data_IF_689822506807
#
_entry.id   IF_689822506807
#
_cell.length_a   1.000
_cell.length_b   1.000
_cell.length_c   1.000
_cell.angle_alpha   90.00
_cell.angle_beta   90.00
_cell.angle_gamma   90.00
#
_symmetry.space_group_name_H-M   'P 1'
#
loop_
_entity.id
_entity.type
_entity.pdbx_description
1 polymer ?
#
# COMPACT_ATOMS: atom_id res chain seq x y z
N UNK A 1 53.39 -1.20 32.96
CA UNK A 1 52.12 -0.11 32.51
C UNK A 1 51.09 -0.59 33.17
N UNK A 2 50.23 0.46 34.09
CA UNK A 2 49.19 0.31 34.79
C UNK A 2 47.95 -0.30 34.36
N UNK A 3 47.87 -1.44 34.92
CA UNK A 3 46.96 -2.27 34.52
C UNK A 3 45.31 -1.27 34.86
N UNK A 4 45.44 -0.55 35.94
CA UNK A 4 44.53 0.24 35.90
C UNK A 4 43.97 1.36 34.93
N UNK A 5 45.13 1.52 34.74
CA UNK A 5 44.83 2.94 33.65
C UNK A 5 44.53 2.76 31.98
N UNK A 6 44.65 0.99 32.03
CA UNK A 6 44.31 0.13 30.91
C UNK A 6 42.99 -0.07 30.69
N UNK A 7 42.43 -0.43 32.14
CA UNK A 7 41.03 -1.16 32.47
C UNK A 7 40.05 0.47 32.25
N UNK A 8 40.72 1.83 32.74
CA UNK A 8 40.17 2.64 32.46
C UNK A 8 40.36 3.14 30.88
N UNK A 9 41.05 2.86 30.13
CA UNK A 9 40.90 3.48 29.02
C UNK A 9 40.17 2.28 27.90
N UNK A 10 40.18 0.90 28.21
CA UNK A 10 39.14 -0.15 27.99
C UNK A 10 37.63 0.35 27.99
N UNK A 11 37.73 0.85 29.30
CA UNK A 11 36.06 1.38 29.84
C UNK A 11 35.58 2.21 28.89
N UNK A 12 36.33 3.39 29.00
CA UNK A 12 36.00 4.60 27.81
C UNK A 12 36.12 4.33 26.50
N UNK A 13 36.70 3.49 25.85
CA UNK A 13 36.29 2.78 24.22
C UNK A 13 35.47 2.08 24.28
N UNK A 14 34.75 1.62 25.34
CA UNK A 14 33.77 0.51 25.15
C UNK A 14 32.24 1.21 25.20
N UNK A 15 32.43 2.93 26.33
CA UNK A 15 31.38 3.72 25.76
C UNK A 15 31.51 4.32 24.80
N UNK A 16 32.37 4.60 24.25
CA UNK A 16 32.55 5.32 22.92
C UNK A 16 31.95 4.93 21.65
N UNK A 17 32.38 3.12 22.10
CA UNK A 17 31.46 2.36 20.58
C UNK A 17 30.64 2.33 21.10
N UNK A 18 29.89 2.16 22.13
CA UNK A 18 28.09 1.87 21.81
C UNK A 18 27.51 3.37 21.83
N UNK A 19 28.21 4.36 22.22
CA UNK A 19 27.39 5.77 21.63
C UNK A 19 27.71 5.94 20.16
N UNK A 20 29.14 5.47 19.60
CA UNK A 20 29.11 5.43 18.00
C UNK A 20 27.89 3.96 17.27
N UNK A 21 28.11 3.12 17.84
CA UNK A 21 27.41 2.25 17.39
C UNK A 21 25.57 2.13 16.83
N UNK A 22 25.13 3.27 18.52
CA UNK A 22 23.89 4.50 18.15
C UNK A 22 23.79 5.58 17.00
N UNK A 23 25.27 5.90 16.49
CA UNK A 23 25.12 6.92 15.27
C UNK A 23 25.09 6.19 14.02
N UNK A 24 25.66 4.65 13.99
CA UNK A 24 25.93 3.93 12.57
C UNK A 24 24.45 3.33 12.39
N UNK A 25 24.36 3.72 10.94
CA UNK A 25 22.98 2.91 10.41
C UNK A 25 22.97 0.86 10.99
N UNK A 26 21.83 1.16 10.97
CA UNK A 26 21.99 -0.35 11.44
C UNK A 26 22.87 -1.45 10.25
N UNK A 27 22.92 -2.06 10.32
CA UNK A 27 23.45 -2.89 9.02
C UNK A 27 22.51 -4.22 8.70
N UNK A 28 22.65 -5.15 7.90
CA UNK A 28 21.74 -5.67 7.13
C UNK A 28 21.77 -6.79 7.73
N UNK A 29 22.60 -7.70 8.56
CA UNK A 29 22.89 -8.17 9.56
C UNK A 29 21.61 -7.94 10.57
N UNK A 30 21.48 -7.03 10.94
CA UNK A 30 20.14 -6.67 11.32
C UNK A 30 18.95 -6.83 11.49
N UNK A 31 18.65 -7.24 10.75
CA UNK A 31 16.79 -7.59 10.78
C UNK A 31 16.22 -8.86 11.26
N UNK A 32 15.33 -8.27 11.91
CA UNK A 32 14.80 -9.12 12.99
C UNK A 32 13.54 -9.87 11.51
N UNK A 33 14.66 -11.15 11.24
CA UNK A 33 13.09 -11.54 10.28
C UNK A 33 12.01 -12.61 10.59
N UNK A 34 11.53 -12.16 12.00
CA UNK A 34 10.38 -13.26 12.70
C UNK A 34 9.43 -12.58 12.11
N UNK A 35 9.32 -10.60 12.15
CA UNK A 35 7.86 -9.98 11.34
C UNK A 35 7.41 -10.52 10.17
N UNK A 36 6.23 -10.21 9.93
CA UNK A 36 5.78 -10.66 8.39
C UNK A 36 5.85 -8.90 7.42
N UNK A 37 6.20 -8.26 8.38
CA UNK A 37 5.39 -6.54 7.78
C UNK A 37 7.15 -5.84 8.45
N UNK A 38 7.38 -5.32 7.47
CA UNK A 38 8.68 -4.31 7.19
C UNK A 38 8.64 -2.92 6.07
N UNK A 39 9.22 -1.94 6.58
CA UNK A 39 9.55 -0.70 5.91
C UNK A 39 10.54 -0.89 5.78
N UNK A 40 10.77 -0.46 4.37
CA UNK A 40 11.92 0.63 3.72
C UNK A 40 12.29 2.08 4.34
N UNK A 41 13.92 2.01 4.88
CA UNK A 41 13.80 3.38 5.72
C UNK A 41 15.62 3.29 5.21
N UNK A 42 15.29 4.54 4.67
CA UNK A 42 16.73 5.48 4.82
C UNK A 42 17.08 6.57 5.67
N UNK A 43 18.33 6.17 6.07
CA UNK A 43 18.46 7.26 6.95
C UNK A 43 20.16 7.18 6.70
N UNK A 44 21.15 8.77 6.72
CA UNK A 44 22.39 8.47 6.05
C UNK A 44 22.58 8.51 5.16
N UNK A 45 21.83 8.31 4.18
CA UNK A 45 21.95 7.96 2.45
C UNK A 45 22.02 5.87 2.64
N UNK A 46 21.75 5.54 3.89
CA UNK A 46 21.61 4.06 3.19
C UNK A 46 20.25 3.50 3.58
N UNK A 47 20.00 2.78 3.25
CA UNK A 47 19.17 1.81 3.11
C UNK A 47 18.76 0.70 4.30
N UNK A 48 17.97 0.67 4.67
CA UNK A 48 17.73 -0.74 5.86
C UNK A 48 16.03 -1.02 5.98
N UNK A 49 15.88 -2.54 5.95
CA UNK A 49 14.30 -2.93 6.37
C UNK A 49 14.55 -2.67 8.13
N UNK A 50 13.02 -1.93 7.93
CA UNK A 50 12.84 -1.82 9.77
C UNK A 50 11.13 -2.81 9.82
N UNK A 51 11.65 -3.95 10.52
CA UNK A 51 10.63 -5.09 11.28
C UNK A 51 9.22 -4.31 11.81
N UNK A 52 8.13 -4.50 11.51
CA UNK A 52 7.05 -4.46 12.05
C UNK A 52 6.07 -5.07 12.71
N UNK A 53 6.21 -5.29 14.12
CA UNK A 53 5.58 -6.44 15.07
C UNK A 53 4.41 -6.22 15.20
N UNK A 54 3.75 -5.34 14.80
CA UNK A 54 2.37 -5.00 14.72
C UNK A 54 1.38 -4.00 13.45
N UNK A 55 1.39 -5.00 12.54
CA UNK A 55 1.07 -4.12 11.13
C UNK A 55 -0.14 -4.16 10.98
N UNK A 56 -0.78 -2.96 10.51
CA UNK A 56 -2.09 -2.76 10.69
C UNK A 56 -2.75 -3.83 9.45
N UNK A 57 -3.12 -4.74 9.96
CA UNK A 57 -3.74 -5.90 9.08
C UNK A 57 -5.13 -5.62 8.78
N UNK A 58 -6.02 -6.40 7.67
CA UNK A 58 -7.50 -6.28 7.43
C UNK A 58 -7.97 -7.35 6.97
N UNK A 59 -8.93 -7.78 7.84
CA UNK A 59 -9.87 -8.63 7.65
C UNK A 59 -10.53 -8.64 6.17
N UNK A 60 -10.46 -9.91 5.11
CA UNK A 60 -11.17 -9.85 4.34
C UNK A 60 -12.59 -9.78 3.97
N UNK A 61 -13.61 -9.81 5.04
CA UNK A 61 -15.15 -9.83 5.67
C UNK A 61 -15.03 -8.03 5.51
N UNK A 62 -14.06 -7.07 5.50
CA UNK A 62 -14.17 -6.03 5.38
C UNK A 62 -14.18 -5.12 4.49
N UNK A 63 -13.49 -5.90 3.34
CA UNK A 63 -13.54 -5.52 1.77
C UNK A 63 -14.78 -5.91 0.86
N UNK A 64 -15.98 -5.26 1.83
CA UNK A 64 -17.53 -5.07 0.54
C UNK A 64 -16.77 -4.63 -0.84
N UNK A 65 -17.80 -5.12 -1.61
CA UNK A 65 -18.23 -4.72 -2.91
C UNK A 65 -17.28 -4.38 -3.87
N UNK A 66 -16.06 -5.29 -3.73
CA UNK A 66 -15.09 -5.77 -4.42
C UNK A 66 -14.74 -6.94 -4.56
N UNK A 67 -15.30 -7.76 -4.99
CA UNK A 67 -15.52 -9.43 -4.93
C UNK A 67 -14.26 -9.95 -5.86
N UNK A 68 -14.72 -9.34 -6.87
CA UNK A 68 -13.73 -9.70 -7.82
C UNK A 68 -12.44 -9.32 -8.05
N UNK A 69 -12.28 -8.17 -7.81
CA UNK A 69 -11.00 -7.88 -7.25
C UNK A 69 -10.23 -8.56 -5.97
N UNK A 70 -11.02 -8.78 -5.16
CA UNK A 70 -10.58 -9.53 -3.82
C UNK A 70 -9.96 -10.79 -4.08
N UNK A 71 -11.06 -11.38 -4.91
CA UNK A 71 -10.77 -13.19 -5.42
C UNK A 71 -9.51 -12.95 -6.37
N UNK A 72 -9.31 -12.25 -7.71
CA UNK A 72 -8.05 -12.32 -8.50
C UNK A 72 -6.72 -11.96 -7.68
N UNK A 73 -7.39 -11.10 -6.67
CA UNK A 73 -5.38 -10.85 -5.56
C UNK A 73 -5.40 -11.96 -4.78
N UNK A 74 -5.75 -12.54 -4.30
CA UNK A 74 -6.07 -13.68 -3.63
C UNK A 74 -5.61 -15.09 -3.84
N UNK A 75 -5.87 -15.17 -5.21
CA UNK A 75 -5.68 -16.36 -6.18
C UNK A 75 -4.52 -16.25 -6.60
N UNK A 76 -3.88 -14.79 -7.16
CA UNK A 76 -2.61 -14.59 -7.32
C UNK A 76 -1.21 -14.71 -6.32
N UNK A 77 -1.68 -14.43 -5.23
CA UNK A 77 -1.10 -14.12 -4.22
C UNK A 77 -1.01 -15.59 -3.47
N UNK A 78 -1.98 -16.47 -3.77
CA UNK A 78 -1.62 -18.06 -3.57
C UNK A 78 -0.59 -18.45 -4.25
N UNK A 79 -1.24 -18.49 -5.42
CA UNK A 79 0.01 -19.13 -6.30
C UNK A 79 1.53 -18.81 -5.85
N UNK A 80 1.16 -17.53 -5.79
CA UNK A 80 3.23 -16.74 -5.51
C UNK A 80 3.55 -17.41 -3.62
N UNK A 81 3.06 -17.92 -2.64
CA UNK A 81 3.17 -18.90 -1.89
C UNK A 81 3.33 -20.07 -1.70
N UNK A 82 2.33 -20.67 -3.02
CA UNK A 82 2.67 -21.65 -3.34
C UNK A 82 3.93 -22.29 -3.79
N UNK A 83 4.34 -21.40 -4.59
CA UNK A 83 5.82 -21.34 -4.99
C UNK A 83 4.97 -21.23 -7.04
N UNK A 84 3.75 -21.40 -7.10
CA UNK A 84 3.69 -21.50 -8.55
C UNK A 84 4.02 -19.68 -9.22
N UNK A 85 3.75 -19.89 -10.60
CA UNK A 85 3.76 -18.87 -11.60
C UNK A 85 2.70 -17.70 -10.61
N UNK A 86 2.73 -16.53 -10.94
CA UNK A 86 2.47 -15.68 -10.31
C UNK A 86 3.03 -13.75 -10.59
N UNK A 87 1.97 -13.13 -10.66
CA UNK A 87 2.47 -11.93 -11.30
C UNK A 87 2.52 -10.89 -10.60
N UNK A 88 3.37 -9.62 -11.43
CA UNK A 88 3.08 -8.46 -10.50
C UNK A 88 1.74 -7.98 -10.70
N UNK A 89 1.48 -6.78 -9.24
CA UNK A 89 -0.19 -6.24 -9.30
C UNK A 89 0.11 -4.81 -9.73
N UNK A 90 -0.77 -4.80 -10.05
CA UNK A 90 -1.12 -3.27 -10.07
C UNK A 90 -2.57 -2.90 -10.20
N UNK A 91 -3.34 -1.75 -8.77
CA UNK A 91 -4.36 -1.76 -7.96
C UNK A 91 -4.76 -0.24 -8.56
N UNK A 92 -5.27 0.24 -9.53
CA UNK A 92 -6.00 1.70 -9.66
C UNK A 92 -7.19 2.06 -9.40
N UNK A 93 -7.02 3.12 -9.48
CA UNK A 93 -8.67 3.82 -9.43
C UNK A 93 -9.31 5.13 -8.20
N UNK A 94 -10.13 4.97 -7.85
CA UNK A 94 -10.48 6.01 -7.13
C UNK A 94 -9.82 5.86 -5.37
N UNK A 95 -9.96 6.81 -5.17
CA UNK A 95 -9.16 6.94 -3.57
C UNK A 95 -10.25 6.30 -2.64
N UNK A 96 -9.85 5.46 -1.81
CA UNK A 96 -10.83 4.68 -0.49
C UNK A 96 -11.74 3.54 -0.85
N UNK A 97 -11.51 2.88 -1.94
CA UNK A 97 -12.19 1.67 -2.44
C UNK A 97 -11.72 0.52 -1.93
N UNK A 98 -10.35 0.53 -1.38
CA UNK A 98 -9.94 -0.52 -0.72
C UNK A 98 -8.64 -1.37 -1.30
N UNK A 99 -7.85 0.03 -2.13
CA UNK A 99 -7.07 -0.94 -2.87
C UNK A 99 -5.91 -1.30 -1.82
N UNK A 100 -5.03 -0.86 -0.97
CA UNK A 100 -3.95 -0.98 -0.75
C UNK A 100 -4.71 -2.05 1.14
N UNK A 101 -5.85 -1.66 1.34
CA UNK A 101 -6.41 -2.72 2.24
C UNK A 101 -6.45 -4.00 1.59
N UNK A 102 -6.47 -4.10 0.42
CA UNK A 102 -6.77 -5.52 0.12
C UNK A 102 -4.76 -6.26 -0.23
N UNK A 103 -4.07 -5.50 -0.17
CA UNK A 103 -2.48 -6.06 0.41
C UNK A 103 -2.40 -6.17 1.85
N UNK A 104 -2.94 -5.58 2.70
CA UNK A 104 -2.77 -6.01 3.84
C UNK A 104 -3.50 -7.18 4.13
N UNK A 105 -4.57 -7.44 3.72
CA UNK A 105 -5.72 -8.51 3.90
C UNK A 105 -4.81 -9.66 3.03
N UNK A 106 -4.42 -10.17 1.94
CA UNK A 106 -3.05 -10.91 1.81
C UNK A 106 -2.18 -11.15 2.92
N UNK A 107 -1.19 -10.14 3.87
CA UNK A 107 -0.64 -10.63 4.63
C UNK A 107 -1.43 -11.33 5.69
N UNK A 108 -2.65 -10.62 6.08
CA UNK A 108 -3.28 -11.12 7.19
C UNK A 108 -3.22 -12.80 6.69
N UNK A 109 -4.07 -12.75 5.47
CA UNK A 109 -4.73 -14.17 5.04
C UNK A 109 -3.18 -15.28 4.92
N UNK A 110 -2.47 -14.75 4.56
CA UNK A 110 -0.97 -15.76 3.99
C UNK A 110 0.49 -14.97 4.84
N UNK A 111 0.59 -14.65 5.82
CA UNK A 111 1.41 -14.47 6.64
C UNK A 111 2.17 -15.41 7.52
N UNK A 112 1.06 -16.28 7.89
CA UNK A 112 1.54 -17.54 8.46
C UNK A 112 1.89 -18.51 7.34
N UNK A 113 1.63 -18.41 6.16
CA UNK A 113 2.18 -19.52 5.37
C UNK A 113 3.31 -19.08 4.73
N UNK A 114 4.46 -17.65 4.87
CA UNK A 114 5.51 -17.77 4.85
C UNK A 114 5.61 -16.50 3.77
N UNK A 115 4.36 -15.75 3.83
CA UNK A 115 4.47 -14.09 2.48
C UNK A 115 4.59 -13.26 3.65
N UNK A 116 5.70 -12.16 3.43
CA UNK A 116 6.07 -11.16 4.14
C UNK A 116 6.24 -10.05 3.01
N UNK A 117 5.59 -8.76 3.67
CA UNK A 117 5.41 -7.15 2.84
C UNK A 117 6.32 -6.56 3.07
N UNK A 118 6.90 -6.19 2.49
CA UNK A 118 8.37 -4.98 2.03
C UNK A 118 7.47 -3.57 2.06
N UNK A 119 6.92 -2.87 2.57
CA UNK A 119 6.38 -1.65 2.28
C UNK A 119 7.61 -0.31 2.04
N UNK A 120 7.54 0.19 0.58
CA UNK A 120 8.36 0.96 -0.29
C UNK A 120 7.85 2.72 -0.58
N UNK A 121 8.02 3.76 0.22
CA UNK A 121 7.77 5.08 -0.41
C UNK A 121 8.20 5.20 -1.83
N UNK A 122 7.38 5.63 -2.05
CA UNK A 122 7.96 6.15 -4.23
C UNK A 122 9.14 6.94 -3.95
N UNK A 123 9.52 7.69 -3.24
CA UNK A 123 10.68 8.12 -3.04
C UNK A 123 12.32 7.20 -2.82
N UNK A 124 12.02 6.23 -2.80
CA UNK A 124 12.78 5.50 -2.14
C UNK A 124 12.77 4.11 -3.20
N UNK A 125 11.86 4.48 -4.21
CA UNK A 125 11.79 3.10 -5.37
C UNK A 125 13.26 2.54 -5.85
N UNK A 126 13.99 4.05 -6.24
CA UNK A 126 15.51 3.71 -6.86
C UNK A 126 15.84 2.75 -5.85
N UNK A 127 16.28 2.32 -4.57
CA UNK A 127 16.52 1.09 -3.79
C UNK A 127 15.80 -0.30 -4.24
N UNK A 128 15.11 -0.09 -5.01
CA UNK A 128 14.51 -1.43 -5.37
C UNK A 128 15.05 -2.75 -5.40
N UNK A 129 16.39 -2.68 -6.62
CA UNK A 129 17.30 -3.94 -6.60
C UNK A 129 17.99 -4.20 -5.38
N UNK A 130 18.44 -2.62 -4.83
CA UNK A 130 18.76 -3.42 -2.93
C UNK A 130 18.16 -3.90 -2.19
N UNK A 131 16.78 -4.08 -2.40
CA UNK A 131 15.66 -4.57 -1.68
C UNK A 131 15.57 -6.26 -1.90
N UNK A 132 15.30 -6.11 -3.27
CA UNK A 132 15.80 -7.53 -4.16
C UNK A 132 16.66 -8.30 -3.60
N UNK A 133 18.22 -7.83 -3.58
CA UNK A 133 19.34 -8.38 -3.10
C UNK A 133 19.14 -8.97 -1.89
N UNK A 134 18.70 -8.49 -0.93
CA UNK A 134 18.75 -8.41 0.22
C UNK A 134 17.32 -9.56 1.29
N UNK A 135 16.66 -10.36 -0.14
CA UNK A 135 15.34 -11.05 0.35
C UNK A 135 15.87 -11.90 -0.80
N UNK A 136 16.47 -12.07 -1.61
CA UNK A 136 16.55 -13.04 -3.16
C UNK A 136 16.74 -14.57 -2.78
N UNK A 137 17.61 -14.69 -1.71
CA UNK A 137 17.98 -15.89 -1.08
C UNK A 137 17.30 -16.74 0.32
N UNK A 138 16.24 -15.86 0.39
CA UNK A 138 15.20 -16.10 1.50
C UNK A 138 14.52 -17.48 1.22
N UNK A 139 13.83 -18.13 2.02
CA UNK A 139 12.59 -18.98 1.57
C UNK A 139 11.21 -18.40 1.65
N UNK A 140 11.15 -17.44 2.46
CA UNK A 140 9.82 -16.97 2.61
C UNK A 140 9.44 -16.03 1.15
N UNK A 141 8.39 -15.84 0.88
CA UNK A 141 7.57 -14.55 -0.27
C UNK A 141 7.44 -13.63 -0.01
N UNK A 142 8.04 -12.75 -0.83
CA UNK A 142 8.18 -11.16 -0.56
C UNK A 142 6.98 -10.57 -1.25
N UNK A 143 5.75 -10.02 -1.06
CA UNK A 143 5.72 -8.72 -1.79
C UNK A 143 6.34 -7.02 -1.35
N UNK A 144 6.92 -6.84 -2.12
CA UNK A 144 7.18 -5.12 -2.32
C UNK A 144 5.86 -4.54 -2.74
N UNK A 145 5.45 -3.86 -1.66
CA UNK A 145 4.20 -2.81 -1.74
C UNK A 145 4.76 -1.15 -1.40
N UNK A 146 4.16 -0.58 -2.72
CA UNK A 146 4.09 0.90 -3.12
C UNK A 146 2.76 1.45 -3.04
N UNK A 147 2.60 2.13 -2.15
CA UNK A 147 0.97 2.55 -1.76
C UNK A 147 1.20 4.22 -3.00
N UNK A 148 0.26 4.31 -3.65
CA UNK A 148 0.05 5.57 -3.82
C UNK A 148 1.15 6.24 -5.40
N UNK A 149 1.22 5.14 -6.35
CA UNK A 149 2.47 4.88 -6.90
C UNK A 149 2.15 6.35 -8.11
N UNK A 150 2.78 6.95 -8.29
CA UNK A 150 3.24 8.49 -9.53
C UNK A 150 4.09 8.67 -10.04
N UNK A 151 4.35 8.68 -11.31
CA UNK A 151 5.61 8.55 -11.72
C UNK A 151 5.55 9.99 -12.43
N UNK A 152 6.84 10.86 -12.85
CA UNK A 152 6.98 11.98 -13.43
C UNK A 152 7.99 11.32 -14.61
N UNK A 153 8.05 11.50 -15.26
CA UNK A 153 9.14 10.78 -17.21
C UNK A 153 10.34 10.48 -16.81
N UNK A 154 11.08 11.41 -15.61
CA UNK A 154 12.37 11.46 -15.42
C UNK A 154 13.13 11.09 -13.70
N UNK A 155 12.11 10.41 -13.30
CA UNK A 155 12.09 9.65 -11.67
C UNK A 155 12.81 8.30 -12.14
N UNK A 156 13.75 8.20 -11.33
CA UNK A 156 14.68 7.60 -11.15
C UNK A 156 14.38 6.02 -10.33
N UNK A 157 12.88 6.13 -9.54
CA UNK A 157 12.19 4.99 -8.90
C UNK A 157 11.63 4.32 -10.22
N UNK A 158 11.08 5.04 -11.05
CA UNK A 158 10.59 4.69 -12.96
C UNK A 158 11.21 3.30 -13.42
N UNK A 159 12.88 3.76 -13.64
CA UNK A 159 13.92 3.49 -14.14
C UNK A 159 13.74 1.73 -12.91
N UNK A 160 13.80 1.94 -12.09
CA UNK A 160 14.16 0.84 -10.92
C UNK A 160 13.43 -0.29 -10.94
N UNK A 161 11.70 0.07 -10.96
CA UNK A 161 10.86 -0.24 -11.04
C UNK A 161 10.67 -0.94 -12.21
N UNK A 162 10.90 -0.45 -13.46
CA UNK A 162 10.90 -1.19 -14.82
C UNK A 162 11.62 -2.31 -14.79
N UNK A 163 13.25 -1.99 -14.41
CA UNK A 163 13.99 -3.21 -14.23
C UNK A 163 13.75 -4.23 -13.48
N UNK A 164 12.70 -3.83 -12.62
CA UNK A 164 12.36 -5.44 -11.59
C UNK A 164 11.18 -5.98 -12.27
N UNK A 165 10.12 -5.00 -13.27
CA UNK A 165 8.77 -6.03 -13.79
C UNK A 165 9.43 -6.61 -15.02
N UNK A 166 10.73 -6.16 -16.07
CA UNK A 166 10.95 -6.69 -16.76
C UNK A 166 12.18 -7.78 -16.63
N UNK A 167 12.80 -8.14 -15.26
CA UNK A 167 13.61 -9.54 -14.82
C UNK A 167 14.62 -8.54 -15.32
N UNK A 168 15.78 -8.53 -14.38
CA UNK A 168 16.98 -8.28 -14.43
C UNK A 168 18.17 -9.38 -15.13
N UNK A 169 19.09 -9.29 -16.10
CA UNK A 169 20.12 -9.89 -16.10
C UNK A 169 20.76 -10.47 -15.01
N UNK A 170 20.38 -10.39 -14.28
CA UNK A 170 21.43 -11.18 -12.81
C UNK A 170 20.01 -12.00 -12.51
N UNK A 171 19.07 -12.49 -13.03
CA UNK A 171 17.87 -13.40 -12.55
C UNK A 171 16.64 -12.55 -12.19
N UNK A 172 15.71 -13.83 -12.11
CA UNK A 172 14.56 -13.21 -11.51
C UNK A 172 14.63 -13.72 -9.93
N UNK A 173 14.37 -12.69 -9.20
CA UNK A 173 14.13 -13.23 -7.68
C UNK A 173 12.91 -13.85 -7.53
N UNK A 174 12.50 -15.12 -7.97
CA UNK A 174 11.42 -16.14 -8.13
C UNK A 174 10.63 -15.87 -6.70
N UNK A 175 11.47 -15.27 -5.49
CA UNK A 175 10.14 -15.21 -4.11
C UNK A 175 10.10 -13.86 -3.85
N UNK A 176 10.16 -12.48 -5.29
CA UNK A 176 9.51 -11.68 -4.88
C UNK A 176 8.88 -11.09 -5.56
N UNK A 177 7.53 -10.32 -5.51
CA UNK A 177 6.54 -9.62 -6.64
C UNK A 177 6.15 -8.54 -5.60
N UNK A 178 6.13 -7.23 -7.14
CA UNK A 178 5.90 -5.80 -6.75
C UNK A 178 4.32 -5.80 -6.99
N UNK A 179 3.48 -5.13 -5.75
CA UNK A 179 2.42 -4.76 -5.63
C UNK A 179 2.48 -3.57 -5.54
N UNK A 180 1.47 -3.04 -6.35
CA UNK A 180 1.56 -1.52 -6.61
C UNK A 180 -0.24 -0.52 -6.77
N UNK A 181 -0.09 0.42 -5.97
CA UNK A 181 -1.77 1.03 -5.89
C UNK A 181 -1.35 2.16 -7.00
N UNK A 182 -2.21 2.47 -7.46
CA UNK A 182 -2.20 4.18 -7.77
C UNK A 182 -3.73 4.57 -7.83
N UNK A 183 -3.83 6.43 -7.42
CA UNK A 183 -5.07 6.87 -7.85
C UNK A 183 -5.30 7.02 -9.00
N UNK A 184 -4.16 7.28 -9.92
CA UNK A 184 -4.50 7.12 -11.43
C UNK A 184 -4.86 5.85 -12.24
N UNK A 185 -5.45 6.26 -13.39
CA UNK A 185 -6.04 5.06 -14.50
C UNK A 185 -4.55 4.30 -15.02
N UNK A 186 -3.30 5.66 -15.31
CA UNK A 186 -2.41 4.85 -15.89
C UNK A 186 -0.85 5.54 -14.99
N UNK A 187 -1.28 5.98 -13.96
CA UNK A 187 -0.04 5.71 -12.83
C UNK A 187 0.64 7.39 -12.63
N UNK A 188 0.42 8.25 -13.99
CA UNK A 188 0.50 9.51 -14.13
C UNK A 188 -0.28 10.40 -14.07
N UNK A 189 0.24 11.75 -14.23
CA UNK A 189 -0.39 12.92 -14.07
C UNK A 189 -0.88 13.22 -15.44
N UNK A 190 -2.57 12.89 -14.86
CA UNK A 190 -3.16 13.88 -16.47
C UNK A 190 -2.92 15.36 -16.31
N UNK A 191 -1.82 15.98 -17.08
CA UNK A 191 -2.10 17.36 -16.78
C UNK A 191 -2.68 17.72 -18.40
N UNK A 192 -3.23 18.87 -18.00
CA UNK A 192 -3.97 19.45 -19.19
C UNK A 192 -2.93 18.99 -20.33
N UNK A 193 -1.72 19.85 -20.00
CA UNK A 193 -0.65 19.61 -21.31
C UNK A 193 -0.53 18.39 -22.10
N UNK A 194 -1.13 17.33 -21.61
CA UNK A 194 -0.93 15.91 -22.35
C UNK A 194 -1.96 16.16 -23.38
N UNK A 195 -3.28 16.54 -23.22
CA UNK A 195 -4.10 17.24 -24.30
C UNK A 195 -3.46 17.68 -25.14
N UNK A 196 -2.67 18.57 -24.98
CA UNK A 196 -2.11 19.40 -26.02
C UNK A 196 -1.65 19.01 -27.28
N UNK A 197 -0.70 18.11 -27.10
CA UNK A 197 -0.56 17.09 -27.80
C UNK A 197 -1.39 16.51 -29.04
N UNK A 198 -2.79 16.63 -28.96
CA UNK A 198 -4.00 16.53 -29.77
C UNK A 198 -3.72 17.52 -30.63
N UNK A 199 -2.60 18.27 -31.74
CA UNK A 199 -3.07 19.41 -32.43
C UNK A 199 -4.12 18.61 -33.66
N UNK A 200 -5.10 20.18 -33.67
CA UNK A 200 -6.33 19.48 -35.36
C UNK A 200 -5.83 19.73 -36.29
N UNK A 201 -6.57 19.00 -37.53
CA UNK A 201 -6.29 18.36 -37.78
C UNK A 201 -6.05 18.27 -39.61
N UNK A 202 -5.01 17.81 -40.08
CA UNK A 202 -4.93 17.42 -41.30
C UNK A 202 -4.00 16.02 -41.45
N UNK A 203 -4.46 14.96 -41.11
CA UNK A 203 -4.13 13.87 -42.03
C UNK A 203 -2.99 13.24 -41.56
N UNK A 204 -2.44 13.24 -39.73
CA UNK A 204 -1.60 12.29 -38.96
C UNK A 204 -2.71 11.70 -37.61
N UNK A 205 -2.01 10.33 -37.67
CA UNK A 205 -2.93 9.59 -36.81
C UNK A 205 -2.22 10.12 -34.92
N UNK A 206 -3.43 10.29 -34.49
CA UNK A 206 -2.87 10.64 -32.96
C UNK A 206 -1.88 9.88 -32.33
N UNK A 207 -0.53 10.49 -32.08
CA UNK A 207 0.37 9.59 -31.37
C UNK A 207 0.11 10.54 -30.19
N UNK A 208 -0.34 9.60 -29.20
CA UNK A 208 0.28 10.22 -27.84
C UNK A 208 1.91 10.46 -27.27
N UNK A 209 2.31 11.77 -26.70
CA UNK A 209 3.50 11.91 -26.22
C UNK A 209 4.25 10.96 -25.97
N UNK A 210 5.16 11.07 -26.63
CA UNK A 210 6.16 9.78 -25.82
C UNK A 210 6.06 9.33 -24.33
N UNK A 211 6.27 10.10 -23.85
CA UNK A 211 5.73 10.41 -22.07
C UNK A 211 4.94 9.62 -21.83
N UNK A 212 3.46 9.73 -22.40
CA UNK A 212 2.78 8.68 -21.85
C UNK A 212 2.51 7.44 -22.50
N UNK A 213 3.52 7.07 -23.68
CA UNK A 213 3.22 6.40 -24.21
C UNK A 213 4.31 5.24 -23.45
N UNK A 214 5.49 5.72 -22.58
CA UNK A 214 6.46 4.86 -21.46
C UNK A 214 5.61 5.16 -20.28
N UNK A 215 4.81 5.53 -20.09
CA UNK A 215 3.21 5.34 -18.91
C UNK A 215 2.31 4.25 -19.08
N UNK A 216 2.02 4.25 -20.08
CA UNK A 216 1.07 3.09 -20.43
C UNK A 216 2.35 1.52 -20.55
N UNK A 217 3.26 1.83 -21.25
CA UNK A 217 4.08 0.22 -21.59
C UNK A 217 4.92 0.03 -19.76
N UNK A 218 4.80 0.82 -18.67
CA UNK A 218 4.80 0.21 -17.46
C UNK A 218 3.58 -0.19 -16.77
N UNK A 219 2.36 0.08 -17.10
CA UNK A 219 1.43 -0.12 -16.69
C UNK A 219 1.17 -1.43 -17.33
N UNK A 220 1.11 -1.90 -18.50
CA UNK A 220 1.06 -2.84 -19.17
C UNK A 220 2.21 -3.89 -18.92
N UNK A 221 3.21 -4.11 -17.86
CA UNK A 221 4.39 -4.87 -16.97
C UNK A 221 3.93 -5.47 -16.27
N UNK A 222 2.52 -4.87 -15.44
CA UNK A 222 1.48 -5.77 -14.16
C UNK A 222 0.88 -6.81 -15.30
N UNK A 223 1.52 -8.20 -14.99
CA UNK A 223 0.55 -9.34 -15.37
C UNK A 223 -1.01 -9.21 -14.73
N UNK A 224 -1.15 -8.75 -13.44
CA UNK A 224 -2.48 -8.59 -13.03
C UNK A 224 -2.68 -6.96 -12.64
N UNK A 225 -3.51 -6.55 -13.67
CA UNK A 225 -4.24 -5.12 -13.95
C UNK A 225 -5.25 -5.01 -13.58
N UNK A 226 -6.01 -4.29 -12.05
CA UNK A 226 -7.10 -4.14 -11.82
C UNK A 226 -7.44 -2.83 -11.44
N UNK A 227 -8.94 -2.34 -11.92
CA UNK A 227 -9.16 -1.08 -11.74
C UNK A 227 -10.23 -0.93 -10.34
N UNK A 228 -10.38 -0.36 -9.36
CA UNK A 228 -11.69 0.17 -8.69
C UNK A 228 -12.04 1.81 -8.96
N UNK A 229 -13.63 1.56 -9.06
CA UNK A 229 -14.15 2.31 -8.93
C UNK A 229 -14.89 2.88 -7.63
N UNK A 230 -15.17 4.19 -7.91
CA UNK A 230 -16.50 4.97 -6.70
C UNK A 230 -17.46 3.56 -6.29
N UNK A 231 -17.70 3.47 -5.40
CA UNK A 231 -19.31 2.77 -5.21
C UNK A 231 -20.27 3.13 -5.91
N UNK A 232 -21.26 2.42 -6.30
CA UNK A 232 -22.70 2.53 -6.48
C UNK A 232 -23.13 2.90 -4.80
N UNK A 233 -24.54 3.42 -5.54
CA UNK A 233 -25.22 4.19 -4.03
C UNK A 233 -25.56 3.18 -3.23
N UNK A 234 -26.12 1.85 -3.59
CA UNK A 234 -26.43 0.54 -2.69
C UNK A 234 -25.06 -0.06 -1.66
N UNK A 235 -24.22 -0.23 -2.59
CA UNK A 235 -22.69 -0.92 -2.17
C UNK A 235 -21.95 0.53 -0.98
N UNK A 236 -22.16 1.27 -1.36
CA UNK A 236 -21.76 2.27 -0.13
C UNK A 236 -22.43 2.30 0.87
N UNK A 237 -24.33 2.42 1.05
CA UNK A 237 -25.31 2.15 1.89
C UNK A 237 -24.74 1.21 2.64
N UNK A 238 -24.34 0.11 2.02
CA UNK A 238 -24.08 -1.71 2.39
C UNK A 238 -22.89 -1.42 3.50
N UNK A 239 -21.76 -0.77 3.10
CA UNK A 239 -20.59 -0.38 3.80
C UNK A 239 -20.50 1.03 5.24
N UNK A 240 -21.71 1.62 4.71
CA UNK A 240 -22.07 2.46 5.98
C UNK A 240 -22.75 1.46 6.86
N UNK A 241 -23.78 0.08 6.61
CA UNK A 241 -24.59 0.08 7.42
C UNK A 241 -23.99 -0.76 8.42
N UNK A 242 -22.76 -1.94 7.71
CA UNK A 242 -21.65 -2.47 8.03
C UNK A 242 -20.76 -1.55 9.25
N UNK A 243 -20.21 -0.81 8.61
CA UNK A 243 -19.12 0.38 9.36
C UNK A 243 -19.82 1.05 10.44
N UNK A 244 -21.13 0.66 10.53
CA UNK A 244 -21.55 1.50 12.10
C UNK A 244 -22.01 0.23 13.22
N UNK A 245 -22.67 -0.90 12.43
CA UNK A 245 -22.55 -2.20 13.25
C UNK A 245 -21.33 -2.54 14.24
N UNK A 246 -20.26 -2.49 12.93
CA UNK A 246 -19.16 -2.85 13.97
C UNK A 246 -18.26 -1.82 14.91
N UNK A 247 -19.27 -1.05 14.78
CA UNK A 247 -18.89 0.50 15.98
C UNK A 247 -19.62 -0.10 17.40
N UNK A 248 -20.39 -1.36 16.99
CA UNK A 248 -21.19 -1.79 18.23
C UNK A 248 -22.50 -0.87 18.50
N UNK A 249 -23.42 0.00 17.46
CA UNK A 249 -24.84 0.80 17.20
C UNK A 249 -24.96 -0.04 16.27
N UNK A 250 -27.03 0.18 16.48
CA UNK A 250 -27.88 -0.72 15.62
C UNK A 250 -28.49 0.05 15.70
N UNK A 251 -28.90 0.99 14.86
CA UNK A 251 -30.00 2.00 14.82
C UNK A 251 -31.73 1.22 15.56
N UNK A 252 -32.08 1.74 16.31
CA UNK A 252 -33.75 1.24 17.06
C UNK A 252 -34.71 0.64 16.32
N UNK A 253 -34.85 1.17 15.17
CA UNK A 253 -36.22 1.00 14.04
C UNK A 253 -35.85 1.44 12.47
N UNK A 254 -36.50 1.11 12.19
CA UNK A 254 -36.65 1.36 10.81
C UNK A 254 -36.54 3.41 9.83
N UNK A 255 -37.50 4.07 10.69
CA UNK A 255 -37.16 5.13 10.50
C UNK A 255 -35.84 5.66 10.92
N UNK A 256 -35.23 5.05 11.89
CA UNK A 256 -33.62 5.69 12.30
C UNK A 256 -33.17 5.01 11.33
N UNK A 257 -32.54 3.95 10.72
CA UNK A 257 -32.08 3.43 9.69
C UNK A 257 -32.07 4.57 8.69
N UNK A 258 -33.29 4.40 8.05
CA UNK A 258 -33.41 5.70 6.76
C UNK A 258 -32.78 7.13 7.35
N UNK A 259 -33.22 7.76 8.13
CA UNK A 259 -32.55 8.65 8.56
C UNK A 259 -30.98 8.45 8.77
N UNK A 260 -30.24 7.44 9.01
CA UNK A 260 -28.93 7.51 8.84
C UNK A 260 -28.52 7.16 7.95
N UNK A 261 -29.30 6.22 6.67
CA UNK A 261 -29.15 6.25 4.85
C UNK A 261 -28.75 7.40 4.40
N UNK A 262 -29.76 8.16 4.42
CA UNK A 262 -30.28 9.23 3.97
C UNK A 262 -28.76 10.86 4.53
N UNK A 263 -28.90 10.91 5.74
CA UNK A 263 -27.51 11.67 6.52
C UNK A 263 -26.38 10.99 5.53
N UNK A 264 -26.01 9.64 5.19
CA UNK A 264 -25.01 8.91 5.03
C UNK A 264 -24.61 9.12 3.62
N UNK A 265 -26.28 10.09 2.54
CA UNK A 265 -26.09 9.76 1.26
C UNK A 265 -25.44 11.77 1.36
N UNK A 266 -26.21 12.42 2.33
CA UNK A 266 -25.93 13.85 2.33
C UNK A 266 -24.23 14.05 2.45
N UNK A 267 -23.91 13.02 3.53
CA UNK A 267 -22.14 13.29 3.81
C UNK A 267 -21.84 12.98 2.72
N UNK A 268 -21.51 12.06 1.70
CA UNK A 268 -21.60 12.53 0.53
C UNK A 268 -20.91 13.27 -0.78
N UNK A 269 -22.39 14.09 -0.73
CA UNK A 269 -22.33 15.42 -1.46
C UNK A 269 -21.18 15.83 -0.94
N UNK A 270 -21.32 16.58 0.58
CA UNK A 270 -20.50 17.31 0.98
C UNK A 270 -18.83 16.75 0.58
N UNK A 271 -18.64 15.86 0.59
CA UNK A 271 -17.11 14.86 0.35
C UNK A 271 -16.88 15.06 -1.27
N UNK A 272 -17.74 14.95 -2.15
CA UNK A 272 -17.49 14.66 -2.89
C UNK A 272 -17.17 13.50 -3.76
N UNK A 273 -17.18 12.41 -3.13
CA UNK A 273 -17.12 10.96 -3.14
C UNK A 273 -17.84 9.80 -2.46
N UNK A 274 -18.26 8.39 -3.61
CA UNK A 274 -18.72 7.32 -2.54
C UNK A 274 -17.48 6.52 -2.35
N UNK A 275 -16.74 6.59 -1.11
CA UNK A 275 -15.81 5.69 -0.93
C UNK A 275 -15.68 4.80 0.20
N UNK A 276 -15.43 3.51 0.78
CA UNK A 276 -15.16 2.88 2.42
C UNK A 276 -14.89 3.85 3.26
N UNK A 277 -13.26 4.49 2.82
CA UNK A 277 -12.88 6.12 3.62
C UNK A 277 -14.39 6.99 4.10
N UNK A 278 -15.04 7.37 3.05
CA UNK A 278 -16.08 8.11 3.81
C UNK A 278 -16.95 7.58 4.57
N UNK A 279 -17.65 6.20 3.98
CA UNK A 279 -18.38 5.51 4.68
C UNK A 279 -17.89 5.32 6.44
N UNK A 280 -16.58 5.06 6.68
CA UNK A 280 -16.09 4.79 8.04
C UNK A 280 -16.17 6.23 9.08
N UNK A 281 -16.06 7.43 8.08
CA UNK A 281 -15.86 8.80 8.96
C UNK A 281 -17.52 8.89 9.21
N UNK A 282 -18.40 8.53 8.50
CA UNK A 282 -20.05 9.18 8.81
C UNK A 282 -19.98 8.21 9.92
N UNK A 283 -19.91 6.83 10.00
CA UNK A 283 -20.01 6.08 11.11
C UNK A 283 -19.87 6.37 12.40
N UNK A 284 -18.50 6.82 12.56
CA UNK A 284 -17.96 7.08 13.46
C UNK A 284 -18.80 8.29 13.91
N UNK A 285 -18.86 9.46 12.95
CA UNK A 285 -19.52 10.74 13.41
C UNK A 285 -21.02 10.53 14.12
N UNK A 286 -21.59 9.30 13.47
CA UNK A 286 -23.27 9.56 13.29
C UNK A 286 -23.49 8.41 14.35
N UNK A 287 -22.15 7.11 14.86
CA UNK A 287 -22.61 6.48 16.20
C UNK A 287 -21.72 7.34 17.17
N UNK A 288 -20.55 8.35 17.42
CA UNK A 288 -20.54 8.91 17.96
C UNK A 288 -21.48 10.45 18.74
N UNK A 289 -22.10 11.01 17.63
CA UNK A 289 -23.30 11.33 17.87
C UNK A 289 -24.27 11.22 18.87
N UNK A 290 -24.47 10.25 18.16
CA UNK A 290 -25.66 9.30 19.21
C UNK A 290 -25.11 8.63 20.36
N UNK A 291 -24.44 8.01 20.71
CA UNK A 291 -23.51 7.56 21.89
C UNK A 291 -23.43 9.17 23.15
N UNK A 292 -23.00 10.04 22.36
CA UNK A 292 -23.16 11.27 23.18
C UNK A 292 -24.46 12.14 23.79
N UNK A 293 -25.13 12.13 22.88
CA UNK A 293 -26.68 12.17 22.95
C UNK A 293 -27.33 11.41 24.35
N UNK A 294 -26.98 9.81 23.89
CA UNK A 294 -27.61 9.27 25.38
C UNK A 294 -27.05 9.80 26.21
N UNK A 295 -25.63 9.88 26.35
CA UNK A 295 -24.84 10.00 27.66
C UNK A 295 -25.25 11.23 28.39
N UNK A 296 -25.24 12.47 27.72
CA UNK A 296 -26.19 13.68 27.91
C UNK A 296 -27.37 13.45 28.73
N UNK A 297 -28.42 12.73 28.25
CA UNK A 297 -29.49 12.42 28.81
C UNK A 297 -29.87 11.83 29.78
N UNK A 298 -28.65 10.44 30.52
CA UNK A 298 -28.46 9.85 31.32
C UNK A 298 -27.58 10.65 32.82
N UNK A 299 -27.68 11.92 32.31
CA UNK A 299 -27.04 12.94 33.44
C UNK A 299 -28.59 13.76 33.93
#
# INVERSE_FOLDING_TARGET
MDTELLNQTLAQLSDTLERAQLLLPRTTQDVDWSAQAYVWQVRYGRGFLQALHQPRLQELDDLLSIDRQKQAVLDNTEQFVCGLPANHVLLTGARGTGKSSLVRACLAQFGAHGLRVIEVDRLDLHHLPEIVDLVRERAERFIVFCDDLTFDAQDSGYKALKTILDGSFNGYAENVLVYATSNRRHMVPEYDTDNVGYSHPSDHELHPSETVEEKIALSERFGLWLSFYPFKQDDYLTIVDTAVRRLGYTPANDAEFEEMRTAALQFTLERGSRSARIAQHFARQWVGQKQLHTHRNAE
#
